data_IF_657574793580
#
_entry.id   IF_657574793580
#
_cell.length_a   1.000
_cell.length_b   1.000
_cell.length_c   1.000
_cell.angle_alpha   90.00
_cell.angle_beta   90.00
_cell.angle_gamma   90.00
#
_symmetry.space_group_name_H-M   'P 1'
#
loop_
_entity.id
_entity.type
_entity.pdbx_description
1 polymer ?
#
# COMPACT_ATOMS: atom_id res chain seq x y z
N UNK A 1 12.55 -10.60 -21.30
CA UNK A 1 12.71 -9.83 -20.02
C UNK A 1 13.58 -10.51 -18.74
N UNK A 2 14.27 -10.06 -18.70
CA UNK A 2 15.46 -10.63 -17.40
C UNK A 2 14.92 -10.23 -16.01
N UNK A 3 15.29 -10.98 -14.57
CA UNK A 3 14.75 -11.26 -13.31
C UNK A 3 14.99 -9.58 -13.20
N UNK A 4 16.49 -8.35 -13.64
CA UNK A 4 16.70 -7.57 -12.72
C UNK A 4 15.36 -6.13 -13.58
N UNK A 5 15.31 -6.22 -15.12
CA UNK A 5 14.56 -5.54 -15.82
C UNK A 5 12.63 -6.02 -15.08
N UNK A 6 12.16 -6.93 -14.50
CA UNK A 6 11.25 -7.39 -14.31
C UNK A 6 10.99 -6.61 -12.95
N UNK A 7 11.90 -6.60 -12.42
CA UNK A 7 12.33 -6.01 -10.80
C UNK A 7 12.27 -4.50 -10.83
N UNK A 8 12.80 -4.04 -11.74
CA UNK A 8 12.81 -2.32 -11.68
C UNK A 8 11.51 -2.15 -12.34
N UNK A 9 10.47 -2.79 -13.40
CA UNK A 9 9.32 -2.24 -14.25
C UNK A 9 8.52 -2.35 -12.88
N UNK A 10 8.21 -3.82 -11.63
CA UNK A 10 7.80 -3.57 -10.94
C UNK A 10 7.85 -2.72 -10.18
N UNK A 11 9.26 -1.85 -9.60
CA UNK A 11 9.35 -0.96 -8.59
C UNK A 11 8.95 0.53 -9.32
N UNK A 12 9.30 0.73 -10.27
CA UNK A 12 8.39 2.05 -10.97
C UNK A 12 7.15 2.03 -11.03
N UNK A 13 6.51 0.80 -11.53
CA UNK A 13 4.90 0.64 -11.05
C UNK A 13 4.42 0.92 -9.86
N UNK A 14 4.78 0.45 -9.31
CA UNK A 14 4.54 0.11 -7.28
C UNK A 14 5.04 1.77 -7.38
N UNK A 15 5.76 2.20 -7.14
CA UNK A 15 6.20 3.51 -6.70
C UNK A 15 4.95 4.72 -7.64
N UNK A 16 4.61 4.90 -8.71
CA UNK A 16 3.73 5.26 -9.18
C UNK A 16 2.66 5.23 -8.78
N UNK A 17 2.29 3.88 -8.22
CA UNK A 17 1.01 3.46 -7.95
C UNK A 17 0.45 3.71 -6.43
N UNK A 18 1.49 3.37 -5.45
CA UNK A 18 1.67 4.19 -4.16
C UNK A 18 1.85 5.38 -4.09
N UNK A 19 1.94 6.18 -4.83
CA UNK A 19 2.41 7.56 -4.65
C UNK A 19 2.93 8.37 -3.16
N UNK A 20 3.96 7.89 -3.16
CA UNK A 20 4.81 8.13 -1.51
C UNK A 20 4.92 10.15 -1.49
N UNK A 21 4.98 10.31 -2.55
CA UNK A 21 4.83 11.97 -2.76
C UNK A 21 3.24 12.47 -2.51
N UNK A 22 2.43 11.95 -2.72
CA UNK A 22 0.80 12.61 -2.71
C UNK A 22 0.48 12.07 -1.40
N UNK A 23 0.90 11.13 -0.86
CA UNK A 23 0.77 10.24 0.25
C UNK A 23 1.20 11.27 1.52
N UNK A 24 2.34 11.97 1.46
CA UNK A 24 3.37 12.95 2.54
C UNK A 24 1.66 13.60 3.18
N UNK A 25 1.45 14.83 2.47
CA UNK A 25 0.28 15.56 3.21
C UNK A 25 -0.73 15.05 4.04
N UNK A 26 -1.05 13.87 3.22
CA UNK A 26 -1.56 12.86 4.61
C UNK A 26 -1.42 12.10 5.48
N UNK A 27 -0.26 11.44 5.24
CA UNK A 27 0.57 11.24 6.95
C UNK A 27 1.24 12.63 7.77
N UNK A 28 1.42 13.60 7.48
CA UNK A 28 1.57 14.71 8.22
C UNK A 28 1.10 15.04 9.01
N UNK A 29 -0.60 15.01 7.88
CA UNK A 29 -1.85 15.33 9.05
C UNK A 29 -2.39 14.02 9.85
N UNK A 30 -2.02 13.07 9.48
CA UNK A 30 -2.06 11.93 10.47
C UNK A 30 -1.70 11.91 11.47
N UNK A 31 -0.07 12.35 11.35
CA UNK A 31 1.22 12.30 12.51
C UNK A 31 0.92 14.01 13.00
N UNK A 32 0.06 14.59 12.91
CA UNK A 32 0.17 15.44 13.72
C UNK A 32 0.89 16.02 14.99
N UNK A 33 1.39 16.55 15.60
CA UNK A 33 1.84 16.52 17.23
C UNK A 33 2.68 15.45 17.40
N UNK A 34 2.83 14.64 16.53
CA UNK A 34 3.65 13.68 17.11
C UNK A 34 5.09 14.14 16.95
N UNK A 35 6.34 13.49 17.44
CA UNK A 35 7.58 13.06 17.43
C UNK A 35 8.20 12.57 16.46
N UNK A 36 9.33 13.30 16.27
CA UNK A 36 10.02 12.31 15.13
C UNK A 36 9.84 10.57 15.46
N UNK A 37 10.47 9.96 16.66
CA UNK A 37 10.56 8.83 16.72
C UNK A 37 9.67 8.01 16.66
N UNK A 38 7.89 9.05 16.93
CA UNK A 38 6.61 8.68 16.86
C UNK A 38 5.91 8.39 15.36
N UNK A 39 6.55 9.14 14.50
CA UNK A 39 6.73 9.34 13.11
C UNK A 39 7.06 8.58 12.45
N UNK A 40 8.30 7.79 12.49
CA UNK A 40 9.21 7.02 12.10
C UNK A 40 8.48 5.95 12.57
N UNK A 41 8.04 5.38 13.78
CA UNK A 41 7.59 3.99 14.06
C UNK A 41 6.39 3.70 13.40
N UNK A 42 5.53 4.59 12.73
CA UNK A 42 3.97 4.55 12.38
C UNK A 42 4.56 4.40 11.20
N UNK A 43 5.47 5.13 10.47
CA UNK A 43 5.92 4.53 8.87
C UNK A 43 6.52 3.65 8.66
N UNK A 44 6.89 2.77 9.72
CA UNK A 44 7.79 1.47 9.68
C UNK A 44 6.58 0.55 9.85
N UNK A 45 5.76 0.41 10.54
CA UNK A 45 4.45 0.05 10.23
C UNK A 45 3.81 -0.29 9.36
N UNK A 46 3.56 0.99 8.38
CA UNK A 46 2.42 0.72 7.48
C UNK A 46 3.67 0.25 6.40
N UNK A 47 4.58 0.28 6.52
CA UNK A 47 6.03 0.05 5.43
C UNK A 47 6.04 -1.50 5.04
N UNK A 48 6.01 -1.91 6.10
CA UNK A 48 6.42 -3.75 6.66
C UNK A 48 4.90 -4.20 6.52
N UNK A 49 3.64 -3.49 6.55
CA UNK A 49 2.28 -3.69 6.40
C UNK A 49 2.23 -4.21 5.06
N UNK A 50 2.66 -2.74 4.35
CA UNK A 50 2.60 -2.80 2.37
C UNK A 50 3.36 -3.73 2.17
N UNK A 51 4.34 -3.92 2.42
CA UNK A 51 5.60 -5.06 1.93
C UNK A 51 4.83 -6.22 2.13
N UNK A 52 4.69 -6.69 3.37
CA UNK A 52 3.78 -8.04 3.48
C UNK A 52 2.98 -8.70 3.15
N UNK A 53 1.91 -7.38 3.03
CA UNK A 53 0.28 -7.84 1.75
C UNK A 53 0.63 -8.09 0.46
N UNK A 54 1.37 -6.92 -0.30
CA UNK A 54 1.96 -7.26 -1.40
C UNK A 54 2.67 -8.34 -2.09
N UNK A 55 3.58 -8.77 -1.00
CA UNK A 55 4.35 -10.22 -0.99
C UNK A 55 3.13 -11.06 -0.84
N UNK A 56 2.12 -11.19 -0.09
CA UNK A 56 0.92 -11.68 0.21
C UNK A 56 0.19 -12.35 -0.91
N UNK A 57 0.08 -11.08 -1.88
CA UNK A 57 -0.56 -11.48 -2.97
C UNK A 57 0.25 -11.70 -4.43
N UNK A 58 1.30 -11.34 -3.62
CA UNK A 58 2.58 -11.97 -5.01
C UNK A 58 2.63 -13.57 -5.43
N UNK A 59 2.41 -14.12 -4.14
CA UNK A 59 2.61 -15.93 -4.18
C UNK A 59 1.00 -15.83 -4.14
N UNK A 60 -0.16 -15.68 -3.58
CA UNK A 60 -1.39 -16.20 -3.86
C UNK A 60 -2.34 -15.53 -4.33
N UNK A 61 -2.00 -14.16 -4.92
CA UNK A 61 -2.97 -13.46 -5.78
C UNK A 61 -3.81 -14.08 -7.05
N UNK A 62 -2.93 -14.66 -7.56
CA UNK A 62 -3.38 -15.14 -8.78
C UNK A 62 -4.52 -16.63 -8.61
N UNK A 63 -3.97 -17.72 -7.64
CA UNK A 63 -4.71 -18.52 -6.95
C UNK A 63 -6.16 -18.12 -6.45
N UNK A 64 -6.20 -16.84 -5.20
CA UNK A 64 -7.29 -16.40 -5.12
C UNK A 64 -8.05 -15.72 -6.17
N UNK A 65 -7.83 -15.47 -7.47
CA UNK A 65 -8.65 -14.44 -7.92
C UNK A 65 -9.23 -15.89 -8.74
N UNK A 66 -8.42 -17.09 -9.27
CA UNK A 66 -9.38 -17.77 -9.85
C UNK A 66 -10.53 -19.11 -8.62
N UNK A 67 -10.06 -18.66 -7.51
CA UNK A 67 -10.50 -20.12 -6.82
C UNK A 67 -12.10 -19.42 -6.35
N UNK A 68 -11.94 -17.75 -6.75
CA UNK A 68 -13.15 -17.57 -6.84
C UNK A 68 -14.30 -16.88 -7.97
N UNK A 69 -13.46 -17.27 -9.52
CA UNK A 69 -13.77 -17.23 -10.71
C UNK A 69 -14.22 -15.87 -11.10
N UNK A 70 -12.63 -15.24 -10.32
CA UNK A 70 -12.47 -13.61 -10.86
C UNK A 70 -11.85 -13.41 -11.84
N UNK A 71 -11.87 -12.73 -12.96
CA UNK A 71 -11.06 -12.77 -13.81
C UNK A 71 -9.70 -11.53 -13.63
N UNK A 72 -8.52 -11.50 -14.17
CA UNK A 72 -7.97 -10.33 -13.85
C UNK A 72 -8.71 -9.40 -14.36
N UNK A 73 -8.99 -9.22 -15.38
CA UNK A 73 -9.78 -8.30 -16.36
C UNK A 73 -11.07 -7.42 -15.13
N UNK A 74 -12.01 -8.37 -14.70
CA UNK A 74 -12.88 -8.05 -13.63
C UNK A 74 -12.55 -7.03 -12.60
N UNK A 75 -11.14 -7.81 -12.24
CA UNK A 75 -10.69 -6.99 -10.78
C UNK A 75 -9.88 -6.01 -10.93
N UNK A 76 -9.68 -5.68 -12.12
CA UNK A 76 -8.59 -4.05 -12.95
C UNK A 76 -10.24 -3.29 -13.08
N UNK A 77 -11.13 -3.58 -13.66
CA UNK A 77 -12.16 -2.65 -13.70
C UNK A 77 -12.72 -2.27 -12.14
N UNK A 78 -12.97 -3.33 -11.15
CA UNK A 78 -13.69 -3.26 -9.90
C UNK A 78 -12.56 -2.14 -9.37
N UNK A 79 -11.57 -2.27 -9.15
CA UNK A 79 -10.05 -1.60 -9.10
C UNK A 79 -10.37 -0.29 -9.43
N UNK A 80 -10.13 -0.14 -10.38
CA UNK A 80 -10.66 1.35 -10.96
C UNK A 80 -11.62 2.28 -10.97
N UNK A 81 -12.40 1.51 -10.35
CA UNK A 81 -14.20 2.34 -10.23
C UNK A 81 -13.88 2.45 -8.85
N UNK A 82 -12.82 1.77 -7.66
CA UNK A 82 -13.37 2.29 -6.32
C UNK A 82 -11.91 3.45 -6.48
N UNK A 83 -10.87 3.23 -7.01
CA UNK A 83 -9.66 4.35 -7.15
C UNK A 83 -10.61 5.58 -7.64
N UNK A 84 -11.58 5.74 -8.43
CA UNK A 84 -12.56 6.89 -9.24
C UNK A 84 -13.18 7.34 -8.18
N UNK A 85 -14.06 6.81 -7.77
CA UNK A 85 -14.64 7.05 -6.14
C UNK A 85 -13.73 7.76 -5.19
N UNK A 86 -12.60 6.80 -4.78
CA UNK A 86 -11.54 8.01 -3.79
C UNK A 86 -11.04 8.77 -4.37
N UNK A 87 -10.51 9.18 -5.62
CA UNK A 87 -10.41 10.24 -6.09
C UNK A 87 -10.93 11.27 -6.02
N UNK A 88 -12.47 11.20 -6.31
CA UNK A 88 -13.77 12.42 -6.56
C UNK A 88 -13.91 12.62 -4.30
N UNK A 89 -13.60 12.11 -3.79
CA UNK A 89 -13.99 12.32 -2.09
C UNK A 89 -12.21 12.65 -1.93
N UNK A 90 -11.65 12.67 -2.37
CA UNK A 90 -10.13 13.62 -1.77
C UNK A 90 -10.53 14.75 -2.52
N UNK A 91 -11.08 15.35 -4.21
CA UNK A 91 -11.00 16.20 -4.56
C UNK A 91 -12.32 16.98 -3.62
N UNK A 92 -13.05 16.68 -2.99
CA UNK A 92 -14.16 17.30 -2.10
C UNK A 92 -13.70 18.26 -1.00
N UNK A 93 -12.01 17.87 -0.61
CA UNK A 93 -11.86 18.71 0.26
C UNK A 93 -11.95 18.24 1.81
N UNK A 94 -12.64 17.54 2.19
CA UNK A 94 -12.40 17.13 3.81
C UNK A 94 -12.32 15.93 3.81
N UNK A 95 -11.00 15.34 2.81
CA UNK A 95 -10.75 14.28 2.94
C UNK A 95 -9.51 14.07 4.25
N UNK A 96 -8.51 14.91 3.91
CA UNK A 96 -7.52 15.70 5.03
C UNK A 96 -7.88 15.70 6.34
N UNK A 97 -8.92 16.25 6.70
CA UNK A 97 -9.65 16.26 7.45
C UNK A 97 -10.10 14.80 8.87
N UNK A 98 -10.27 13.75 8.09
CA UNK A 98 -10.82 12.57 8.26
C UNK A 98 -9.73 11.96 9.09
N UNK A 99 -8.43 12.08 8.36
CA UNK A 99 -6.93 11.86 8.78
C UNK A 99 -6.01 12.72 9.64
N UNK A 100 -6.90 13.54 9.84
CA UNK A 100 -6.51 14.43 11.30
C UNK A 100 -6.39 13.41 12.85
N UNK A 101 -5.19 13.90 13.47
CA UNK A 101 -5.27 14.03 14.58
C UNK A 101 -5.72 14.69 15.46
N UNK A 102 -7.02 14.33 16.52
CA UNK A 102 -7.89 15.33 17.20
C UNK A 102 -7.50 14.98 18.41
N UNK A 103 -6.42 13.20 18.52
CA UNK A 103 -6.44 12.70 20.13
C UNK A 103 -4.63 12.92 20.18
N UNK A 104 -4.03 13.97 19.69
CA UNK A 104 -2.21 13.96 19.44
C UNK A 104 -1.39 14.68 20.67
N UNK A 105 -2.35 14.82 21.56
CA UNK A 105 -1.98 15.80 22.86
C UNK A 105 -2.42 14.39 23.90
N UNK A 106 -2.80 13.68 24.24
CA UNK A 106 -3.33 12.72 25.02
C UNK A 106 -2.12 11.68 25.49
N UNK A 107 -1.22 11.36 24.73
CA UNK A 107 -0.47 10.32 24.44
C UNK A 107 0.44 9.97 23.95
N UNK A 108 0.86 10.88 24.58
CA UNK A 108 3.01 11.43 24.36
C UNK A 108 4.59 10.42 25.24
N UNK A 109 3.91 9.35 25.79
CA UNK A 109 4.80 9.20 26.51
C UNK A 109 5.47 7.48 26.35
N UNK A 110 4.35 7.22 25.43
CA UNK A 110 4.86 6.22 24.77
C UNK A 110 4.76 6.11 23.86
N UNK A 111 6.38 5.57 22.91
CA UNK A 111 6.40 5.56 21.23
C UNK A 111 5.41 4.54 20.48
N UNK A 112 5.91 3.31 21.57
CA UNK A 112 5.47 2.07 20.34
C UNK A 112 3.82 1.57 21.20
N UNK A 113 3.02 2.09 21.77
CA UNK A 113 1.86 2.51 21.90
C UNK A 113 0.67 3.63 21.08
N UNK A 114 1.57 4.50 21.00
CA UNK A 114 1.79 5.49 19.97
C UNK A 114 1.22 4.97 18.58
N UNK A 115 2.61 4.59 18.43
CA UNK A 115 2.59 4.08 16.81
C UNK A 115 1.74 2.88 16.57
N UNK A 116 1.26 1.55 17.19
CA UNK A 116 0.36 0.75 17.55
C UNK A 116 -1.22 1.07 17.32
N UNK A 117 -1.32 2.31 17.95
CA UNK A 117 -2.51 2.95 18.23
C UNK A 117 -3.04 3.53 16.61
N UNK A 118 -2.05 4.28 16.49
CA UNK A 118 -1.96 5.05 15.15
C UNK A 118 -2.16 4.43 13.98
N UNK A 119 -1.59 3.27 13.95
CA UNK A 119 -1.24 2.26 12.89
C UNK A 119 -2.52 1.79 12.74
N UNK A 120 -2.79 1.07 13.56
CA UNK A 120 -4.61 0.87 13.92
C UNK A 120 -5.57 1.41 13.23
N UNK A 121 -5.96 2.91 13.39
CA UNK A 121 -6.49 3.87 12.74
C UNK A 121 -5.94 3.88 11.45
N UNK A 122 -4.90 4.11 10.91
CA UNK A 122 -4.38 4.21 9.74
C UNK A 122 -4.63 3.30 8.65
N UNK A 123 -4.45 1.81 8.95
CA UNK A 123 -4.81 1.00 8.15
C UNK A 123 -5.88 0.62 7.33
N UNK A 124 -6.92 0.42 7.90
CA UNK A 124 -8.13 0.61 6.73
C UNK A 124 -8.36 1.85 5.72
N UNK A 125 -8.19 3.16 6.55
CA UNK A 125 -9.01 4.33 5.42
C UNK A 125 -7.64 4.73 4.94
N UNK A 126 -6.46 4.29 5.09
CA UNK A 126 -5.38 5.08 4.30
C UNK A 126 -4.09 3.71 3.69
N UNK A 127 -3.79 2.79 4.58
CA UNK A 127 -2.81 1.45 3.76
C UNK A 127 -3.57 0.57 3.06
N UNK A 128 -4.89 0.18 3.21
CA UNK A 128 -5.32 -0.30 2.28
C UNK A 128 -5.82 0.25 1.05
N UNK A 129 -7.11 0.93 1.34
CA UNK A 129 -7.29 1.73 -0.07
C UNK A 129 -6.60 2.56 -0.62
N UNK A 130 -5.92 3.43 -0.14
CA UNK A 130 -5.31 4.53 -0.32
C UNK A 130 -3.58 4.08 -1.39
N UNK A 131 -2.51 3.43 -0.61
CA UNK A 131 -1.57 2.78 -0.43
C UNK A 131 -1.47 1.91 -1.32
N UNK A 132 -2.03 0.66 -0.95
CA UNK A 132 -2.15 -0.67 -1.45
C UNK A 132 -3.80 -0.57 -2.28
N UNK A 133 -3.91 0.27 -2.98
CA UNK A 133 -5.20 0.09 -3.68
C UNK A 133 -5.42 -1.09 -4.71
N UNK A 134 -6.58 -1.61 -5.03
CA UNK A 134 -6.50 -3.02 -6.55
C UNK A 134 -5.53 -2.56 -7.46
N UNK A 135 -4.72 -0.86 -7.60
CA UNK A 135 -4.11 -1.18 -8.52
C UNK A 135 -2.76 -1.67 -8.30
N UNK A 136 -2.28 -1.44 -6.96
CA UNK A 136 -1.23 -1.77 -6.46
C UNK A 136 -1.10 -3.25 -6.65
N UNK A 137 -2.12 -3.77 -6.00
CA UNK A 137 -2.25 -5.59 -5.63
C UNK A 137 -2.41 -6.33 -7.59
N UNK A 138 -3.43 -5.78 -8.60
CA UNK A 138 -3.32 -6.17 -9.77
C UNK A 138 -2.00 -5.97 -10.43
N UNK A 139 -1.27 -4.93 -10.00
CA UNK A 139 0.32 -5.23 -10.61
C UNK A 139 0.81 -6.17 -10.39
N UNK A 140 1.04 -6.60 -8.83
CA UNK A 140 1.77 -7.04 -8.44
C UNK A 140 1.03 -8.34 -8.76
N UNK A 141 -0.36 -9.06 -9.20
CA UNK A 141 -0.52 -10.28 -9.24
C UNK A 141 0.02 -10.79 -10.83
N UNK A 142 -0.29 -9.38 -11.67
CA UNK A 142 0.53 -9.49 -12.90
C UNK A 142 1.93 -10.25 -13.28
N UNK A 143 2.75 -9.45 -12.06
CA UNK A 143 3.92 -9.31 -11.90
C UNK A 143 4.72 -11.23 -11.57
N UNK A 144 3.57 -11.53 -10.51
CA UNK A 144 3.69 -12.53 -10.13
C UNK A 144 3.44 -14.20 -11.41
N UNK A 145 2.67 -13.57 -12.22
CA UNK A 145 2.48 -14.72 -13.78
C UNK A 145 3.97 -14.37 -14.20
N UNK A 146 4.29 -13.03 -14.81
CA UNK A 146 5.56 -13.35 -15.42
C UNK A 146 7.01 -13.83 -14.62
N UNK A 147 6.96 -13.32 -13.57
CA UNK A 147 7.73 -14.06 -12.37
C UNK A 147 7.93 -15.42 -12.17
N UNK A 148 6.73 -16.45 -12.15
CA UNK A 148 6.90 -17.69 -12.24
C UNK A 148 7.48 -18.28 -13.75
N UNK A 149 7.18 -17.52 -14.93
CA UNK A 149 8.12 -17.68 -15.65
C UNK A 149 9.59 -17.74 -16.17
N UNK A 150 10.33 -17.03 -15.31
CA UNK A 150 11.46 -16.62 -14.63
C UNK A 150 12.60 -17.56 -13.74
N UNK A 151 11.31 -18.32 -12.75
CA UNK A 151 11.84 -19.64 -11.51
C UNK A 151 11.84 -18.17 -10.52
N UNK A 152 13.11 -19.07 -9.80
CA UNK A 152 13.50 -18.31 -8.37
C UNK A 152 13.68 -17.07 -8.47
N UNK A 153 14.63 -16.87 -9.97
CA UNK A 153 15.22 -15.00 -9.91
C UNK A 153 14.15 -14.24 -10.07
N UNK A 154 13.21 -14.48 -10.86
CA UNK A 154 12.04 -13.71 -11.43
C UNK A 154 11.15 -13.61 -9.92
N UNK A 155 11.18 -14.26 -9.16
CA UNK A 155 10.58 -14.06 -7.79
C UNK A 155 11.45 -13.30 -6.71
N UNK A 156 12.50 -13.45 -6.67
CA UNK A 156 13.64 -12.64 -5.33
C UNK A 156 13.37 -11.38 -6.57
N UNK A 157 13.76 -10.81 -7.61
CA UNK A 157 13.37 -9.70 -8.14
C UNK A 157 12.58 -9.03 -7.72
N UNK A 158 11.08 -9.65 -8.08
CA UNK A 158 9.42 -9.31 -7.52
C UNK A 158 9.84 -8.63 -6.09
N UNK A 159 9.99 -9.80 -5.06
CA UNK A 159 10.39 -9.49 -3.51
C UNK A 159 11.18 -7.94 -3.53
N UNK A 160 12.52 -8.31 -3.85
CA UNK A 160 13.31 -6.69 -3.62
C UNK A 160 12.54 -5.36 -4.53
N UNK A 161 11.99 -5.89 -5.32
CA UNK A 161 11.25 -4.01 -5.95
C UNK A 161 10.30 -4.47 -4.73
N UNK A 162 9.41 -4.89 -3.81
CA UNK A 162 8.73 -4.35 -3.29
C UNK A 162 8.70 -4.25 -1.19
N UNK A 163 9.96 -4.76 -1.28
CA UNK A 163 10.73 -3.63 0.04
C UNK A 163 11.23 -2.97 0.16
#
# INVERSE_FOLDING_TARGET
MNAVDLGVNLFVTLFALLDPIGNLPIFAAATAGATLRQRISVSALICAFATLFLAFFLFTGLGLLQFFGISLAAFRIAGGILLLFLGLDMARGDFLAMFADKDALTDAKDVRGYARRRFQRLVVPFAIPLMIGPGAISAVIIQAGEAAKLGYAGTVGSLVAIA
#
